data_IF_901035585447
#
_entry.id   IF_901035585447
#
_cell.length_a   1.000
_cell.length_b   1.000
_cell.length_c   1.000
_cell.angle_alpha   90.00
_cell.angle_beta   90.00
_cell.angle_gamma   90.00
#
_symmetry.space_group_name_H-M   'P 1'
#
loop_
_entity.id
_entity.type
_entity.pdbx_description
1 polymer ?
#
# COMPACT_ATOMS: atom_id res chain seq x y z
N UNK A 1 -35.78 -0.98 8.20
CA UNK A 1 -34.90 -2.04 9.08
C UNK A 1 -35.98 -2.63 10.07
N UNK A 2 -36.22 -4.09 10.37
CA UNK A 2 -37.24 -4.56 11.01
C UNK A 2 -36.99 -5.07 12.15
N UNK A 3 -37.55 -5.04 13.29
CA UNK A 3 -37.17 -5.75 14.50
C UNK A 3 -37.47 -6.52 15.14
N UNK A 4 -36.53 -7.67 15.26
CA UNK A 4 -37.32 -9.14 15.53
C UNK A 4 -37.03 -9.94 17.18
N UNK A 5 -37.62 -9.99 17.91
CA UNK A 5 -37.55 -10.74 18.68
C UNK A 5 -36.27 -11.83 18.87
N UNK A 6 -35.68 -12.37 19.34
CA UNK A 6 -34.84 -13.55 19.99
C UNK A 6 -35.80 -14.47 20.83
N UNK A 7 -35.91 -15.82 20.13
CA UNK A 7 -36.48 -16.62 20.96
C UNK A 7 -35.62 -17.75 21.51
N UNK A 8 -35.45 -18.24 22.71
CA UNK A 8 -34.54 -19.53 23.15
C UNK A 8 -35.31 -20.60 22.78
N UNK A 9 -34.10 -21.48 22.31
CA UNK A 9 -35.16 -22.73 21.53
C UNK A 9 -33.95 -23.63 22.40
N UNK A 10 -34.63 -24.80 22.81
CA UNK A 10 -33.79 -26.25 23.63
C UNK A 10 -33.01 -26.00 24.50
N UNK A 11 -33.43 -24.49 25.25
CA UNK A 11 -32.78 -24.31 26.52
C UNK A 11 -31.42 -23.36 26.26
N UNK A 12 -30.62 -23.61 25.38
CA UNK A 12 -29.69 -23.32 24.84
C UNK A 12 -29.15 -22.56 23.80
N UNK A 13 -29.77 -22.63 22.83
CA UNK A 13 -29.96 -21.78 21.91
C UNK A 13 -30.54 -20.76 21.26
N UNK A 14 -30.16 -19.66 21.03
CA UNK A 14 -30.92 -17.94 20.69
C UNK A 14 -30.99 -18.61 19.03
N UNK A 15 -32.61 -18.42 18.73
CA UNK A 15 -32.68 -18.07 17.30
C UNK A 15 -33.78 -16.82 17.18
N UNK A 16 -33.34 -16.60 15.78
CA UNK A 16 -34.01 -15.44 15.48
C UNK A 16 -34.20 -15.36 13.81
N UNK A 17 -35.59 -14.80 13.71
CA UNK A 17 -35.87 -15.11 12.60
C UNK A 17 -35.36 -14.35 10.87
N UNK A 18 -35.14 -15.17 10.17
CA UNK A 18 -34.51 -14.22 8.89
C UNK A 18 -35.69 -12.98 8.20
N UNK A 19 -35.25 -12.16 7.62
CA UNK A 19 -36.76 -11.21 7.18
C UNK A 19 -36.84 -12.47 5.69
N UNK A 20 -37.99 -12.88 5.27
CA UNK A 20 -38.58 -13.51 4.41
C UNK A 20 -38.12 -13.32 2.86
N UNK A 21 -38.10 -12.05 2.63
CA UNK A 21 -37.84 -11.17 1.69
C UNK A 21 -36.30 -11.66 0.94
N UNK A 22 -35.42 -11.53 1.97
CA UNK A 22 -33.67 -11.41 2.20
C UNK A 22 -33.52 -12.88 1.84
N UNK A 23 -34.16 -14.01 2.70
CA UNK A 23 -33.72 -15.21 2.82
C UNK A 23 -34.30 -15.77 0.95
N UNK A 24 -35.64 -15.38 0.55
CA UNK A 24 -35.92 -16.11 -0.31
C UNK A 24 -34.61 -14.61 -2.16
N UNK A 25 -34.67 -14.20 -1.82
CA UNK A 25 -33.83 -13.37 -3.05
C UNK A 25 -32.43 -14.25 -2.49
N UNK A 26 -31.76 -14.17 -1.95
CA UNK A 26 -30.53 -15.33 -1.49
C UNK A 26 -30.74 -17.13 -0.99
N UNK A 27 -32.20 -17.46 -1.85
CA UNK A 27 -32.11 -18.79 -1.98
C UNK A 27 -31.84 -19.94 -0.70
N UNK A 28 -31.80 -18.89 0.73
CA UNK A 28 -31.94 -19.47 1.43
C UNK A 28 -33.24 -20.56 2.03
N UNK A 29 -33.35 -21.81 2.45
CA UNK A 29 -34.68 -22.60 2.22
C UNK A 29 -34.03 -23.66 3.65
N UNK A 30 -34.62 -24.10 4.67
CA UNK A 30 -34.65 -24.79 5.50
C UNK A 30 -33.82 -25.57 5.29
N UNK A 31 -32.67 -25.84 6.38
CA UNK A 31 -31.57 -26.91 6.13
C UNK A 31 -30.31 -25.88 5.26
N UNK A 32 -30.43 -24.66 4.62
CA UNK A 32 -29.35 -24.04 3.87
C UNK A 32 -28.11 -23.41 5.47
N UNK A 33 -27.24 -23.90 5.04
CA UNK A 33 -26.02 -22.79 5.96
C UNK A 33 -26.08 -21.41 5.89
N UNK A 34 -25.66 -21.10 6.74
CA UNK A 34 -25.56 -19.47 6.93
C UNK A 34 -23.69 -19.44 7.62
N UNK A 35 -22.82 -18.34 6.99
CA UNK A 35 -22.07 -17.70 8.52
C UNK A 35 -22.69 -16.74 9.15
N UNK A 36 -21.96 -16.54 9.89
CA UNK A 36 -22.20 -15.64 11.37
C UNK A 36 -21.12 -15.10 11.25
N UNK A 37 -20.45 -13.66 11.24
CA UNK A 37 -19.98 -13.14 11.83
C UNK A 37 -20.63 -12.00 13.05
N UNK A 38 -19.91 -12.38 14.12
CA UNK A 38 -20.41 -11.80 15.19
C UNK A 38 -19.09 -10.27 15.71
N UNK A 39 -19.71 -9.38 15.73
CA UNK A 39 -19.05 -8.25 15.98
C UNK A 39 -18.54 -7.86 17.40
N UNK A 40 -17.80 -7.30 17.65
CA UNK A 40 -17.03 -6.75 19.29
C UNK A 40 -18.15 -5.69 19.75
N UNK A 41 -19.11 -4.89 18.60
CA UNK A 41 -19.73 -4.06 18.71
C UNK A 41 -21.28 -4.50 18.60
N UNK A 42 -21.50 -6.08 19.19
CA UNK A 42 -22.90 -6.74 19.19
C UNK A 42 -23.35 -6.40 18.17
N UNK A 43 -22.73 -5.94 16.85
CA UNK A 43 -23.70 -6.17 15.53
C UNK A 43 -23.72 -7.54 15.03
N UNK A 44 -24.41 -8.48 14.39
CA UNK A 44 -24.07 -9.77 13.86
C UNK A 44 -24.57 -9.70 12.51
N UNK A 45 -23.23 -10.23 11.12
CA UNK A 45 -23.72 -10.37 9.68
C UNK A 45 -23.87 -11.58 9.84
N UNK A 46 -25.12 -11.82 8.56
CA UNK A 46 -25.54 -13.22 8.26
C UNK A 46 -25.25 -13.15 7.07
N UNK A 47 -24.31 -14.11 6.11
CA UNK A 47 -24.16 -14.57 5.21
C UNK A 47 -24.74 -15.80 4.44
N UNK A 48 -25.02 -15.91 3.16
CA UNK A 48 -25.51 -17.20 2.55
C UNK A 48 -24.46 -17.87 2.32
N UNK A 49 -24.44 -19.16 2.84
CA UNK A 49 -22.90 -19.81 2.94
C UNK A 49 -23.21 -20.51 1.33
N UNK A 50 -24.03 -19.91 0.34
CA UNK A 50 -23.79 -19.92 -1.25
C UNK A 50 -22.90 -19.75 -1.87
N UNK A 51 -22.44 -20.41 -2.99
CA UNK A 51 -21.28 -19.41 -4.16
C UNK A 51 -20.50 -18.83 -3.62
N UNK A 52 -20.27 -18.10 -2.48
CA UNK A 52 -19.21 -17.02 -2.85
C UNK A 52 -17.96 -17.61 -1.33
N UNK A 53 -18.09 -18.63 -0.54
CA UNK A 53 -17.14 -19.11 0.60
C UNK A 53 -16.55 -19.99 -0.43
N UNK A 54 -15.05 -19.36 -1.31
CA UNK A 54 -13.97 -20.35 -1.43
C UNK A 54 -13.83 -20.41 -3.05
N UNK A 55 -14.43 -20.06 -4.23
CA UNK A 55 -14.74 -19.67 -4.87
C UNK A 55 -13.31 -18.38 -5.53
N UNK A 56 -12.43 -19.01 -6.20
CA UNK A 56 -11.04 -18.47 -6.85
C UNK A 56 -11.76 -17.16 -7.70
N UNK A 57 -11.36 -15.69 -7.25
CA UNK A 57 -12.16 -14.84 -8.07
C UNK A 57 -11.23 -14.90 -9.56
N UNK A 58 -11.92 -15.45 -10.66
CA UNK A 58 -11.56 -15.55 -11.96
C UNK A 58 -12.40 -14.61 -12.78
N UNK A 59 -10.85 -14.04 -13.47
CA UNK A 59 -11.40 -12.83 -15.02
C UNK A 59 -10.25 -13.58 -16.05
N UNK A 60 -11.41 -13.28 -17.00
CA UNK A 60 -10.93 -13.36 -18.28
C UNK A 60 -10.54 -12.08 -19.05
N UNK A 61 -9.68 -12.10 -19.88
CA UNK A 61 -9.28 -10.26 -20.53
C UNK A 61 -8.73 -10.44 -21.57
N UNK A 62 -9.28 -10.30 -22.75
CA UNK A 62 -9.05 -10.22 -24.29
C UNK A 62 -7.60 -9.19 -24.48
N UNK A 63 -6.07 -9.35 -24.39
CA UNK A 63 -5.29 -9.13 -24.21
C UNK A 63 -4.83 -8.71 -25.86
N UNK A 64 -5.36 -9.23 -26.82
CA UNK A 64 -4.74 -9.17 -27.96
C UNK A 64 -3.98 -7.68 -28.82
N UNK A 65 -5.00 -6.82 -28.11
CA UNK A 65 -4.84 -5.02 -28.04
C UNK A 65 -3.93 -4.79 -28.27
N UNK A 66 -3.50 -5.37 -26.62
CA UNK A 66 -2.75 -4.39 -25.46
C UNK A 66 -1.25 -4.43 -26.00
N UNK A 67 -0.74 -3.25 -25.67
CA UNK A 67 1.00 -2.88 -25.88
C UNK A 67 1.29 -3.51 -24.32
N UNK A 68 2.73 -3.18 -24.15
CA UNK A 68 3.45 -3.50 -23.07
C UNK A 68 2.85 -2.73 -21.84
N UNK A 69 2.70 -1.65 -21.89
CA UNK A 69 1.74 -0.74 -20.71
C UNK A 69 0.75 -0.85 -20.75
N UNK A 70 -0.24 -1.14 -21.13
CA UNK A 70 -1.34 -1.96 -21.21
C UNK A 70 -1.80 -3.11 -20.66
N UNK A 71 -0.89 -3.90 -20.79
CA UNK A 71 -0.49 -5.53 -19.86
C UNK A 71 0.01 -5.04 -18.70
N UNK A 72 0.50 -4.05 -18.89
CA UNK A 72 1.39 -3.79 -17.31
C UNK A 72 0.14 -3.49 -16.34
N UNK A 73 -0.65 -2.14 -16.50
CA UNK A 73 -1.89 -1.41 -16.14
C UNK A 73 -2.92 -3.01 -16.02
N UNK A 74 -3.05 -3.74 -16.95
CA UNK A 74 -4.07 -4.79 -16.50
C UNK A 74 -4.36 -5.46 -15.70
N UNK A 75 -2.89 -6.09 -15.68
CA UNK A 75 -2.16 -7.26 -14.38
C UNK A 75 -2.10 -6.74 -12.70
N UNK A 76 -1.61 -5.11 -13.47
CA UNK A 76 -1.63 -4.86 -11.45
C UNK A 76 -3.16 -4.36 -11.50
N UNK A 77 -3.77 -4.12 -12.15
CA UNK A 77 -5.13 -3.60 -11.89
C UNK A 77 -5.85 -4.45 -11.61
N UNK A 78 -6.21 -6.09 -12.18
CA UNK A 78 -6.80 -7.18 -11.64
C UNK A 78 -5.90 -7.79 -10.35
N UNK A 79 -4.73 -7.55 -10.07
CA UNK A 79 -4.24 -8.00 -8.93
C UNK A 79 -4.44 -7.15 -7.77
N UNK A 80 -4.87 -5.82 -8.09
CA UNK A 80 -4.72 -5.01 -6.44
C UNK A 80 -6.40 -5.09 -6.44
N UNK A 81 -7.01 -5.64 -7.36
CA UNK A 81 -8.85 -5.28 -6.94
C UNK A 81 -8.75 -7.03 -6.21
N UNK A 82 -7.76 -7.96 -6.40
CA UNK A 82 -7.73 -8.89 -5.47
C UNK A 82 -8.41 -9.88 -6.30
N UNK A 83 -8.48 -10.37 -7.39
CA UNK A 83 -8.33 -11.53 -8.66
C UNK A 83 -7.24 -11.97 -8.54
N UNK A 84 -7.90 -13.73 -8.09
CA UNK A 84 -6.64 -14.93 -8.07
C UNK A 84 -6.09 -15.25 -8.98
N UNK A 85 -7.34 -15.56 -9.73
CA UNK A 85 -6.71 -16.17 -11.46
C UNK A 85 -6.81 -15.19 -12.44
N UNK A 86 -6.45 -14.65 -13.33
CA UNK A 86 -6.52 -14.16 -14.60
C UNK A 86 -5.73 -14.79 -16.15
N UNK A 87 -6.69 -14.97 -16.48
CA UNK A 87 -6.93 -15.26 -17.89
C UNK A 87 -6.63 -14.44 -19.04
N UNK A 88 -5.27 -14.39 -19.63
CA UNK A 88 -5.22 -13.25 -20.46
C UNK A 88 -5.32 -14.11 -22.08
N UNK A 89 -6.23 -13.87 -22.86
CA UNK A 89 -6.62 -14.72 -24.11
C UNK A 89 -6.18 -13.06 -25.08
N UNK A 90 -5.93 -14.14 -26.21
CA UNK A 90 -5.31 -13.60 -27.58
C UNK A 90 -6.07 -14.37 -28.92
N UNK A 91 -6.62 -14.11 -29.64
CA UNK A 91 -7.48 -14.56 -30.84
C UNK A 91 -6.05 -14.85 -31.68
N UNK A 92 -4.87 -14.77 -31.84
CA UNK A 92 -3.75 -14.92 -32.28
C UNK A 92 -2.57 -15.55 -31.78
N UNK A 93 -2.09 -15.99 -31.85
CA UNK A 93 -0.87 -16.29 -30.77
C UNK A 93 0.32 -15.63 -30.05
N UNK A 94 0.20 -15.86 -28.51
CA UNK A 94 1.45 -15.56 -27.70
C UNK A 94 2.53 -15.43 -28.44
N UNK A 95 3.12 -14.39 -28.78
CA UNK A 95 4.68 -14.67 -29.24
C UNK A 95 5.60 -14.69 -27.88
N UNK A 96 6.74 -15.07 -28.05
CA UNK A 96 7.48 -15.39 -27.06
C UNK A 96 8.23 -14.41 -26.44
N UNK A 97 7.70 -13.27 -26.95
CA UNK A 97 8.43 -11.93 -26.27
C UNK A 97 7.67 -11.59 -25.64
N UNK A 98 6.10 -12.00 -25.84
CA UNK A 98 5.12 -11.39 -24.83
C UNK A 98 4.57 -12.14 -23.96
N UNK A 99 5.03 -13.59 -23.77
CA UNK A 99 5.13 -14.46 -22.63
C UNK A 99 6.12 -14.05 -21.69
N UNK A 100 7.35 -13.32 -21.93
CA UNK A 100 8.23 -13.18 -21.58
C UNK A 100 7.70 -11.75 -20.91
N UNK A 101 7.40 -11.09 -21.20
CA UNK A 101 7.10 -9.55 -21.08
C UNK A 101 6.31 -10.22 -19.66
N UNK A 102 5.02 -11.30 -20.05
CA UNK A 102 3.75 -11.63 -18.83
C UNK A 102 4.78 -12.33 -17.51
N UNK A 103 5.19 -12.95 -17.92
CA UNK A 103 6.51 -13.52 -16.75
C UNK A 103 7.19 -12.50 -15.82
N UNK A 104 7.34 -11.48 -16.47
CA UNK A 104 8.40 -10.23 -16.02
C UNK A 104 7.47 -9.25 -15.19
N UNK A 105 6.10 -9.18 -15.67
CA UNK A 105 5.35 -8.38 -14.88
C UNK A 105 4.59 -8.82 -13.74
N UNK A 106 4.66 -10.05 -13.79
CA UNK A 106 3.67 -11.25 -13.01
C UNK A 106 4.83 -11.25 -11.75
N UNK A 107 6.51 -11.45 -11.88
CA UNK A 107 7.29 -11.18 -11.03
C UNK A 107 7.58 -9.83 -10.01
N UNK A 108 6.90 -9.03 -10.64
CA UNK A 108 6.52 -7.75 -10.16
C UNK A 108 5.13 -7.80 -8.79
N UNK A 109 4.70 -8.68 -8.96
CA UNK A 109 3.94 -8.77 -8.14
C UNK A 109 3.92 -10.10 -7.47
N UNK A 110 3.40 -9.43 -6.05
CA UNK A 110 4.12 -10.60 -4.06
C UNK A 110 2.64 -12.17 -4.88
N UNK A 111 3.40 -13.23 -5.01
CA UNK A 111 3.00 -14.56 -5.15
C UNK A 111 2.20 -14.78 -6.36
N UNK A 112 2.36 -13.68 -7.29
CA UNK A 112 1.55 -13.75 -8.63
C UNK A 112 2.60 -14.66 -9.46
N UNK A 113 2.14 -16.28 -9.89
CA UNK A 113 2.52 -16.82 -11.19
C UNK A 113 2.47 -17.20 -12.47
N UNK A 114 2.95 -17.26 -13.37
CA UNK A 114 2.56 -18.08 -14.38
C UNK A 114 1.44 -19.42 -14.13
N UNK A 115 0.78 -19.76 -14.08
CA UNK A 115 0.50 -21.23 -13.98
C UNK A 115 0.60 -22.07 -15.34
N UNK A 116 -0.41 -21.50 -16.47
CA UNK A 116 -0.32 -22.24 -17.03
C UNK A 116 0.01 -21.48 -18.90
N UNK A 117 0.60 -21.84 -19.67
CA UNK A 117 0.25 -20.82 -21.42
C UNK A 117 0.48 -21.64 -22.60
N UNK A 118 -0.65 -21.43 -23.34
CA UNK A 118 -1.16 -22.22 -24.39
C UNK A 118 -0.78 -21.31 -25.90
N UNK A 119 -0.99 -21.25 -26.80
CA UNK A 119 -1.10 -20.82 -28.32
C UNK A 119 -1.46 -19.47 -27.76
N UNK A 120 -2.94 -19.10 -27.50
CA UNK A 120 -4.08 -18.31 -27.30
C UNK A 120 -4.01 -18.09 -25.68
N UNK A 121 -3.69 -18.69 -24.63
CA UNK A 121 -3.75 -18.64 -23.85
C UNK A 121 -2.54 -18.01 -22.88
N UNK A 122 -2.69 -17.22 -21.74
CA UNK A 122 -1.83 -17.28 -20.47
C UNK A 122 -2.40 -17.50 -19.08
N UNK A 123 -1.94 -18.08 -18.30
CA UNK A 123 -3.46 -18.05 -16.94
C UNK A 123 -2.33 -17.59 -15.91
N UNK A 124 -2.34 -16.37 -14.80
CA UNK A 124 -1.89 -16.12 -14.11
C UNK A 124 -3.30 -16.49 -12.60
N UNK A 125 -2.09 -17.06 -11.62
CA UNK A 125 -2.63 -17.28 -10.27
C UNK A 125 -1.74 -16.72 -9.60
N UNK A 126 -2.50 -15.74 -8.35
CA UNK A 126 -1.92 -15.68 -6.95
C UNK A 126 -2.28 -16.69 -6.09
N UNK A 127 -0.91 -16.64 -5.56
CA UNK A 127 -0.51 -18.14 -4.27
C UNK A 127 -0.17 -17.44 -3.00
N UNK A 128 -1.13 -16.04 -3.18
CA UNK A 128 -1.18 -15.53 -1.44
C UNK A 128 -2.34 -16.30 -0.80
N UNK A 129 -2.10 -16.65 0.74
CA UNK A 129 -3.11 -17.26 1.30
C UNK A 129 -3.58 -15.90 2.36
N UNK A 130 -4.68 -15.39 2.41
CA UNK A 130 -4.87 -14.36 3.21
C UNK A 130 -4.26 -14.60 4.76
N UNK A 131 -4.55 -15.93 5.17
CA UNK A 131 -4.51 -16.49 6.89
C UNK A 131 -2.66 -16.64 6.98
N UNK A 132 -1.84 -16.34 5.64
CA UNK A 132 -0.47 -16.84 5.76
C UNK A 132 0.52 -15.51 5.80
N UNK A 133 -0.53 -14.00 5.69
CA UNK A 133 0.66 -12.82 5.81
C UNK A 133 -0.07 -11.95 6.78
N UNK A 134 1.19 -11.16 6.71
CA UNK A 134 0.82 -10.34 8.36
C UNK A 134 1.06 -9.05 7.48
N UNK A 135 -0.47 -7.95 7.77
CA UNK A 135 -0.21 -6.47 7.05
C UNK A 135 0.60 -6.24 7.71
N UNK A 136 0.51 -5.63 9.20
CA UNK A 136 1.30 -5.44 9.85
C UNK A 136 3.32 -5.22 9.31
N UNK A 137 3.28 -6.57 9.49
CA UNK A 137 4.68 -6.77 9.16
C UNK A 137 4.94 -6.04 7.82
N UNK A 138 4.23 -6.66 7.06
CA UNK A 138 4.68 -6.31 5.60
C UNK A 138 4.65 -4.77 5.45
N UNK A 139 3.98 -3.50 6.22
CA UNK A 139 3.69 -2.46 6.62
C UNK A 139 5.16 -1.69 7.01
N UNK A 140 5.44 -2.48 7.69
CA UNK A 140 7.03 -2.56 8.78
C UNK A 140 7.89 -2.43 7.65
N UNK A 141 7.99 -3.99 6.93
CA UNK A 141 8.98 -4.16 6.42
C UNK A 141 9.65 -3.22 5.04
N UNK A 142 7.99 -1.84 4.67
CA UNK A 142 8.11 -1.18 3.55
C UNK A 142 8.41 -0.43 4.38
N UNK A 143 8.36 0.25 4.83
CA UNK A 143 9.20 1.58 6.06
C UNK A 143 10.53 1.19 5.76
N UNK A 144 10.81 0.15 6.25
CA UNK A 144 12.54 0.02 6.74
C UNK A 144 12.82 -0.20 5.26
N UNK A 145 12.12 -0.45 3.69
CA UNK A 145 12.99 -0.12 2.51
C UNK A 145 13.20 1.43 2.39
N UNK A 146 11.72 1.95 2.58
CA UNK A 146 11.58 3.08 2.13
C UNK A 146 12.26 3.99 2.73
N UNK A 147 12.61 3.93 3.92
CA UNK A 147 13.71 4.80 4.67
C UNK A 147 15.42 4.62 4.58
N UNK A 148 15.43 3.21 3.95
CA UNK A 148 16.63 3.20 3.71
C UNK A 148 17.44 3.22 2.24
N UNK A 149 15.82 3.59 1.31
CA UNK A 149 16.19 4.17 -0.03
C UNK A 149 16.15 5.45 -0.21
N UNK A 150 15.52 6.38 0.96
CA UNK A 150 15.42 7.92 0.84
C UNK A 150 16.58 8.21 1.58
N UNK A 151 17.87 7.34 2.30
CA UNK A 151 19.19 7.71 2.41
C UNK A 151 20.12 7.38 1.26
N UNK A 152 19.93 6.45 1.47
CA UNK A 152 20.73 5.99 -0.21
C UNK A 152 20.76 6.54 -1.23
N UNK A 153 19.48 7.26 -1.68
CA UNK A 153 19.49 8.13 -2.93
C UNK A 153 19.75 9.37 -2.48
N UNK A 154 19.82 9.72 -1.33
CA UNK A 154 20.90 11.36 -0.96
C UNK A 154 22.12 11.11 -0.76
N UNK A 155 22.61 10.04 -0.34
CA UNK A 155 24.30 9.23 -0.53
C UNK A 155 24.62 9.47 -1.57
N UNK A 156 23.75 8.95 -2.38
CA UNK A 156 24.38 8.41 -4.21
C UNK A 156 24.13 10.14 -4.48
N UNK A 157 22.85 10.66 -4.75
CA UNK A 157 23.12 12.21 -5.23
C UNK A 157 23.94 12.96 -4.90
N UNK A 158 24.99 13.01 -3.35
CA UNK A 158 25.43 14.02 -3.11
C UNK A 158 27.32 13.62 -3.31
N UNK A 159 26.92 12.42 -3.21
CA UNK A 159 28.66 11.60 -3.83
C UNK A 159 28.95 11.29 -4.98
N UNK A 160 27.75 11.44 -6.04
CA UNK A 160 27.46 11.02 -7.32
C UNK A 160 27.82 9.82 -7.78
N UNK A 161 27.76 9.27 -6.66
CA UNK A 161 27.74 7.46 -6.69
C UNK A 161 26.28 6.92 -7.55
N UNK A 162 26.49 6.62 -8.77
CA UNK A 162 25.48 5.70 -9.60
C UNK A 162 25.35 4.45 -9.36
N UNK A 163 26.38 3.39 -8.76
CA UNK A 163 26.21 2.10 -8.40
C UNK A 163 25.07 2.22 -7.31
N UNK A 164 25.01 2.97 -6.69
CA UNK A 164 24.20 3.20 -5.41
C UNK A 164 22.65 3.64 -5.85
N UNK A 165 22.77 4.49 -6.44
CA UNK A 165 21.28 5.22 -7.25
C UNK A 165 20.38 4.40 -7.97
N UNK A 166 21.03 3.51 -9.01
CA UNK A 166 20.99 2.17 -9.17
C UNK A 166 20.21 1.30 -8.34
N UNK A 167 20.98 1.12 -7.42
CA UNK A 167 20.48 -0.21 -6.55
C UNK A 167 19.55 1.00 -5.54
N UNK A 168 19.33 2.00 -5.55
CA UNK A 168 17.76 2.45 -4.69
C UNK A 168 16.86 2.17 -5.73
N UNK A 169 16.79 2.57 -7.13
CA UNK A 169 15.94 2.47 -8.37
C UNK A 169 15.43 0.54 -8.35
N UNK A 170 16.72 -0.21 -8.47
CA UNK A 170 15.89 -1.56 -8.26
C UNK A 170 14.72 -2.11 -7.07
N UNK A 171 15.40 -1.39 -5.87
CA UNK A 171 14.58 -1.73 -4.50
C UNK A 171 13.36 -0.96 -4.47
N UNK A 172 13.05 0.21 -5.33
CA UNK A 172 11.36 0.28 -5.73
C UNK A 172 10.47 -0.45 -6.27
N UNK A 173 11.09 -1.75 -6.87
CA UNK A 173 10.42 -2.68 -7.66
C UNK A 173 9.63 -3.46 -5.90
N UNK A 174 10.50 -3.58 -5.34
CA UNK A 174 10.12 -4.65 -3.88
C UNK A 174 9.16 -3.06 -2.81
N UNK A 175 9.02 -2.46 -2.94
CA UNK A 175 8.56 -1.61 -2.53
C UNK A 175 6.89 -1.53 -3.07
N UNK A 176 6.75 -1.27 -4.41
CA UNK A 176 5.65 -1.04 -5.04
C UNK A 176 5.10 -3.06 -5.14
N UNK A 177 6.18 -3.56 -5.05
CA UNK A 177 5.33 -5.38 -4.43
C UNK A 177 4.67 -5.27 -3.54
N UNK A 178 5.26 -4.45 -2.17
CA UNK A 178 4.72 -4.74 -0.91
C UNK A 178 3.66 -3.81 -0.67
N UNK A 179 3.25 -3.29 -1.05
CA UNK A 179 2.63 -1.72 -1.71
C UNK A 179 1.29 -2.37 -2.17
N UNK A 180 1.35 -2.96 -3.39
CA UNK A 180 0.41 -3.66 -4.14
C UNK A 180 -0.64 -4.70 -3.42
N UNK A 181 0.67 -5.53 -2.58
CA UNK A 181 -0.16 -6.57 -1.31
C UNK A 181 -1.15 -6.06 -0.66
N UNK A 182 -0.53 -4.82 0.26
CA UNK A 182 -1.24 -4.18 1.04
C UNK A 182 -2.77 -4.03 0.49
N UNK A 183 -2.50 -3.48 -0.47
CA UNK A 183 -3.77 -2.73 -1.41
C UNK A 183 -4.44 -3.82 -1.65
N UNK A 184 -4.24 -4.79 -2.30
CA UNK A 184 -4.91 -6.52 -2.69
C UNK A 184 -5.76 -6.83 -1.36
N UNK A 185 -5.31 -6.82 -0.49
CA UNK A 185 -6.14 -7.83 1.30
C UNK A 185 -6.76 -6.39 1.99
N UNK A 186 -6.19 -5.12 1.51
CA UNK A 186 -7.92 -3.53 2.00
C UNK A 186 -8.65 -3.99 0.87
N UNK A 187 -8.71 -4.53 -0.20
CA UNK A 187 -9.53 -3.79 -1.00
C UNK A 187 -10.60 -5.62 -0.70
N UNK A 188 -9.93 -6.70 -1.02
CA UNK A 188 -10.50 -7.52 -0.38
C UNK A 188 -11.42 -7.64 0.51
N UNK A 189 -11.03 -7.36 1.92
CA UNK A 189 -11.51 -7.05 3.38
C UNK A 189 -12.92 -6.24 2.94
N UNK A 190 -12.81 -5.17 1.99
CA UNK A 190 -14.38 -4.34 1.90
C UNK A 190 -15.68 -5.33 1.24
N UNK A 191 -15.23 -6.56 0.54
CA UNK A 191 -16.19 -7.39 -0.03
C UNK A 191 -16.53 -8.62 0.41
N UNK A 192 -15.36 -8.94 0.96
CA UNK A 192 -15.19 -10.45 1.68
C UNK A 192 -15.08 -10.15 3.20
N UNK A 193 -16.04 -10.86 3.27
CA UNK A 193 -15.99 -10.81 5.47
C UNK A 193 -15.03 -12.16 5.74
N UNK A 194 -15.01 -13.51 5.25
CA UNK A 194 -14.08 -14.58 5.59
C UNK A 194 -12.40 -14.10 5.36
N UNK A 195 -12.11 -13.11 4.44
CA UNK A 195 -10.74 -12.10 4.44
C UNK A 195 -10.47 -11.55 5.48
N UNK A 196 -11.58 -10.82 6.28
CA UNK A 196 -11.25 -10.32 7.58
C UNK A 196 -10.97 -11.01 8.62
N UNK A 197 -11.85 -12.32 8.76
CA UNK A 197 -11.46 -12.86 9.65
C UNK A 197 -10.23 -13.46 9.65
N UNK A 198 -9.56 -13.57 8.61
CA UNK A 198 -8.59 -14.48 8.14
C UNK A 198 -7.15 -13.48 8.55
N UNK A 199 -7.36 -12.46 8.29
CA UNK A 199 -5.95 -11.63 8.36
C UNK A 199 -6.19 -11.05 9.73
N UNK A 200 -7.09 -11.22 10.57
CA UNK A 200 -7.23 -10.66 12.32
C UNK A 200 -6.74 -9.49 12.58
N UNK A 201 -7.60 -7.97 11.65
CA UNK A 201 -8.02 -6.97 11.71
C UNK A 201 -8.64 -6.47 11.32
N UNK A 202 -9.74 -5.38 11.95
CA UNK A 202 -10.92 -4.65 11.75
C UNK A 202 -10.27 -3.94 10.01
N UNK A 203 -11.64 -3.88 9.46
CA UNK A 203 -11.60 -2.64 8.48
C UNK A 203 -10.98 -1.20 8.84
N UNK A 204 -11.08 -0.68 9.54
CA UNK A 204 -10.60 0.37 9.88
C UNK A 204 -8.73 0.85 10.27
N UNK A 205 -8.60 -0.99 11.31
CA UNK A 205 -6.91 -0.60 10.76
C UNK A 205 -6.37 -1.04 9.68
N UNK A 206 -7.02 -1.91 8.51
CA UNK A 206 -6.69 -2.12 7.74
C UNK A 206 -7.26 -0.72 6.80
N UNK A 207 -7.60 -0.13 6.51
CA UNK A 207 -7.16 0.66 6.18
C UNK A 207 -6.29 2.18 6.70
N UNK A 208 -6.44 1.97 8.09
CA UNK A 208 -4.93 3.14 8.64
C UNK A 208 -3.68 2.09 7.89
N UNK A 209 -3.67 0.80 7.92
CA UNK A 209 -2.55 0.03 6.83
C UNK A 209 -2.36 0.22 5.52
N UNK A 210 -3.53 0.39 4.53
CA UNK A 210 -2.94 0.91 3.58
C UNK A 210 -2.88 2.17 3.51
N UNK A 211 -3.48 3.10 4.16
CA UNK A 211 -3.18 4.76 4.19
C UNK A 211 -1.69 4.89 4.48
N UNK A 212 -0.98 4.01 5.46
CA UNK A 212 0.40 4.62 5.66
C UNK A 212 1.42 3.71 4.73
N UNK A 213 1.07 2.56 4.21
CA UNK A 213 1.80 2.26 3.28
C UNK A 213 1.59 3.12 2.14
N UNK A 214 0.51 3.71 1.81
CA UNK A 214 0.76 4.59 0.82
C UNK A 214 1.14 5.40 0.85
N UNK A 215 1.65 5.98 1.95
CA UNK A 215 2.58 7.28 2.22
C UNK A 215 3.89 6.92 2.08
N UNK A 216 4.18 5.44 2.19
CA UNK A 216 5.88 4.84 2.54
C UNK A 216 6.26 4.69 0.96
N UNK A 217 5.15 4.63 -0.14
CA UNK A 217 5.41 4.02 -1.95
C UNK A 217 5.73 5.51 -1.81
N UNK A 218 4.77 6.25 -1.73
CA UNK A 218 5.07 8.05 -2.41
C UNK A 218 6.79 8.40 -1.85
N UNK A 219 6.89 7.74 -0.62
CA UNK A 219 8.48 8.45 -0.36
C UNK A 219 9.37 7.25 -0.87
N UNK A 220 9.20 6.26 -1.29
CA UNK A 220 10.18 5.50 -2.39
C UNK A 220 10.06 6.17 -3.85
N UNK A 221 8.81 6.74 -4.53
CA UNK A 221 9.43 6.98 -5.11
C UNK A 221 10.05 8.00 -5.99
N UNK A 222 9.81 8.94 -4.34
CA UNK A 222 11.00 10.17 -4.03
C UNK A 222 12.23 10.03 -4.02
N UNK A 223 12.25 9.36 -3.31
CA UNK A 223 13.81 8.48 -3.00
C UNK A 223 14.28 7.39 -4.86
N UNK A 224 13.50 7.30 -5.24
CA UNK A 224 13.97 6.80 -6.46
C UNK A 224 14.04 7.78 -7.69
N UNK A 225 13.50 9.24 -7.44
CA UNK A 225 13.60 10.22 -7.82
C UNK A 225 14.40 10.78 -7.76
N UNK A 226 15.13 11.23 -6.73
CA UNK A 226 16.14 11.61 -6.08
C UNK A 226 18.06 10.46 -6.95
N UNK A 227 17.36 9.17 -6.60
CA UNK A 227 18.49 8.81 -7.19
C UNK A 227 18.73 8.75 -8.57
N UNK A 228 17.31 9.13 -9.44
CA UNK A 228 17.59 9.64 -10.71
C UNK A 228 18.53 10.68 -11.36
N UNK A 229 18.40 11.34 -10.49
CA UNK A 229 19.02 12.80 -10.82
C UNK A 229 20.54 13.12 -10.21
N UNK A 230 21.14 11.60 -9.46
CA UNK A 230 22.33 11.57 -9.50
C UNK A 230 23.96 11.22 -10.37
N UNK A 231 24.61 12.25 -10.35
CA UNK A 231 25.05 12.39 -11.38
C UNK A 231 26.68 12.04 -11.16
N UNK A 232 28.00 12.07 -12.45
CA UNK A 232 29.09 12.36 -11.50
C UNK A 232 29.59 13.49 -10.87
N UNK A 233 29.13 14.48 -11.09
CA UNK A 233 29.52 15.77 -10.81
C UNK A 233 28.77 16.04 -9.18
N UNK A 234 30.19 15.71 -8.24
CA UNK A 234 29.45 15.99 -6.97
C UNK A 234 29.19 17.69 -6.52
N UNK A 235 28.96 17.78 -5.99
CA UNK A 235 27.81 18.93 -5.60
C UNK A 235 28.97 18.98 -4.43
N UNK A 236 29.07 21.13 -4.36
CA UNK A 236 29.34 21.99 -3.65
C UNK A 236 29.79 21.63 -1.94
N UNK A 237 30.58 21.39 -0.91
CA UNK A 237 30.51 21.05 0.21
C UNK A 237 29.29 21.96 1.09
N UNK A 238 29.12 22.64 0.86
CA UNK A 238 28.42 23.89 1.35
C UNK A 238 26.50 23.05 1.17
N UNK A 239 26.89 22.94 -0.16
CA UNK A 239 25.22 22.38 -0.37
C UNK A 239 24.78 20.97 -0.16
N UNK A 240 25.88 20.20 -0.51
CA UNK A 240 25.88 18.36 0.20
C UNK A 240 25.57 18.68 1.77
N UNK A 241 26.19 19.33 2.24
CA UNK A 241 25.97 19.60 4.20
C UNK A 241 24.62 20.02 4.55
N UNK A 242 24.10 21.11 3.82
CA UNK A 242 22.28 21.89 3.85
C UNK A 242 21.53 20.69 3.62
N UNK A 243 21.86 20.22 2.17
CA UNK A 243 20.81 19.41 1.87
C UNK A 243 20.65 17.91 2.80
N UNK A 244 21.96 16.90 2.76
CA UNK A 244 21.95 15.84 3.46
C UNK A 244 21.21 15.93 5.05
N UNK A 245 21.40 17.29 5.86
CA UNK A 245 20.75 18.15 7.31
C UNK A 245 19.07 17.70 6.51
N UNK A 246 18.75 18.27 6.08
CA UNK A 246 17.20 18.07 5.45
C UNK A 246 16.78 17.15 5.21
N UNK A 247 17.31 16.20 4.61
CA UNK A 247 16.57 14.79 4.26
C UNK A 247 17.13 13.91 5.34
N UNK A 248 18.10 14.19 6.18
CA UNK A 248 18.09 13.28 7.55
C UNK A 248 16.65 13.78 8.37
N UNK A 249 16.63 15.32 8.39
CA UNK A 249 15.30 15.42 9.32
C UNK A 249 13.92 15.23 8.69
N UNK A 250 13.69 14.89 7.27
CA UNK A 250 12.45 14.64 6.36
C UNK A 250 12.17 13.26 7.00
N UNK A 251 13.58 12.33 6.94
CA UNK A 251 13.70 10.76 7.23
C UNK A 251 13.28 11.07 9.02
N UNK A 252 13.89 11.18 9.62
CA UNK A 252 13.56 11.45 11.37
C UNK A 252 11.89 11.68 10.95
N UNK A 253 11.20 12.76 10.73
CA UNK A 253 9.81 13.12 10.80
C UNK A 253 9.33 11.81 10.50
N UNK A 254 9.33 11.46 9.20
CA UNK A 254 8.57 9.42 8.33
C UNK A 254 9.13 8.70 10.04
N UNK A 255 10.28 8.54 10.56
CA UNK A 255 10.69 7.70 11.46
C UNK A 255 9.43 7.22 12.26
N UNK A 256 9.70 8.79 12.97
CA UNK A 256 8.85 9.11 14.44
C UNK A 256 7.22 8.79 14.11
N UNK A 257 6.82 9.76 12.83
CA UNK A 257 5.41 9.32 12.64
C UNK A 257 5.05 7.99 12.44
N UNK A 258 5.87 6.94 11.94
CA UNK A 258 5.24 5.27 11.66
C UNK A 258 5.76 4.64 12.67
N UNK A 259 6.41 5.23 13.99
CA UNK A 259 6.35 4.44 15.37
C UNK A 259 4.85 4.90 16.41
N UNK A 260 4.83 5.96 15.85
CA UNK A 260 3.01 6.24 16.24
C UNK A 260 2.34 4.96 15.33
N UNK A 261 2.45 5.44 14.14
CA UNK A 261 1.35 4.54 13.67
C UNK A 261 1.11 3.49 13.64
N UNK A 262 2.40 2.72 13.81
CA UNK A 262 2.37 1.05 13.62
C UNK A 262 2.78 0.31 14.59
N UNK A 263 3.80 0.92 15.90
CA UNK A 263 4.37 0.65 17.51
C UNK A 263 3.32 1.07 18.24
N UNK A 264 2.88 1.49 17.92
CA UNK A 264 1.79 2.06 19.56
C UNK A 264 2.30 3.03 20.63
N UNK A 265 3.34 4.15 19.68
CA UNK A 265 3.95 4.85 20.58
C UNK A 265 3.34 6.51 21.12
N UNK A 266 3.60 7.47 21.69
CA UNK A 266 3.07 8.27 22.11
C UNK A 266 2.16 9.42 21.60
N UNK A 267 0.95 9.54 21.40
CA UNK A 267 0.25 10.78 20.36
C UNK A 267 1.08 12.03 20.13
N UNK A 268 1.55 12.58 21.35
CA UNK A 268 2.58 13.21 21.19
C UNK A 268 3.48 13.68 20.48
N UNK A 269 4.31 12.36 19.87
CA UNK A 269 5.51 12.75 19.03
C UNK A 269 4.63 12.65 17.28
N UNK A 270 3.54 12.52 17.88
CA UNK A 270 2.95 13.03 16.15
C UNK A 270 2.63 14.65 15.96
N UNK A 271 2.07 15.01 17.24
CA UNK A 271 2.47 16.51 16.90
C UNK A 271 3.48 17.41 17.09
N UNK A 272 4.96 17.00 17.91
CA UNK A 272 6.34 16.97 17.75
C UNK A 272 6.57 16.76 15.86
N UNK A 273 6.22 15.63 15.33
CA UNK A 273 6.06 15.27 14.07
C UNK A 273 6.13 16.58 13.06
N UNK A 274 4.55 16.54 13.31
CA UNK A 274 3.91 18.05 12.55
C UNK A 274 5.08 19.39 12.49
N UNK A 275 5.14 19.58 14.16
CA UNK A 275 5.83 21.05 14.04
C UNK A 275 7.11 21.21 13.67
N UNK A 276 7.74 19.65 13.33
CA UNK A 276 9.20 19.76 12.88
C UNK A 276 8.54 19.68 11.29
N UNK A 277 7.72 19.05 10.70
CA UNK A 277 7.85 19.45 9.18
C UNK A 277 7.61 20.57 9.00
N UNK A 278 6.76 21.41 9.53
CA UNK A 278 6.51 22.95 9.40
C UNK A 278 7.72 23.30 9.58
N UNK A 279 8.73 23.33 10.49
CA UNK A 279 9.67 24.22 10.66
C UNK A 279 10.89 23.97 9.79
N UNK A 280 11.22 22.51 8.93
CA UNK A 280 11.51 22.35 8.09
C UNK A 280 11.34 22.87 6.72
N UNK A 281 9.92 22.48 6.23
CA UNK A 281 9.64 23.11 4.93
C UNK A 281 9.61 24.88 4.90
N UNK A 282 9.47 25.32 6.11
CA UNK A 282 9.95 27.03 5.81
C UNK A 282 11.34 27.28 5.57
N UNK A 283 12.37 25.85 6.15
CA UNK A 283 13.68 26.62 6.08
C UNK A 283 14.10 26.10 4.46
N UNK A 284 13.81 25.17 3.59
CA UNK A 284 13.78 24.31 2.36
C UNK A 284 13.21 25.44 1.66
N UNK A 285 12.39 26.24 2.04
CA UNK A 285 11.20 27.51 0.83
C UNK A 285 12.29 28.71 1.50
N UNK A 286 13.05 29.10 2.51
CA UNK A 286 13.71 30.08 2.46
C UNK A 286 14.57 30.08 1.97
N UNK A 287 15.81 28.48 1.66
CA UNK A 287 16.63 28.28 1.07
C UNK A 287 16.86 28.49 -0.46
N UNK A 288 15.78 27.48 -0.66
CA UNK A 288 15.11 27.72 -2.21
C UNK A 288 14.91 28.78 -2.51
N UNK A 289 14.92 29.99 -1.86
CA UNK A 289 14.37 31.63 -2.83
C UNK A 289 16.20 32.10 -2.69
N UNK A 290 16.98 31.43 -2.11
CA UNK A 290 18.19 32.08 -1.79
C UNK A 290 19.24 31.37 -2.89
N UNK A 291 19.09 30.37 -3.03
CA UNK A 291 19.58 29.04 -4.20
C UNK A 291 19.14 30.01 -5.68
N UNK A 292 18.27 31.00 -5.58
CA UNK A 292 18.20 31.66 -7.24
C UNK A 292 18.65 32.69 -6.97
N UNK A 293 20.44 32.54 -7.74
CA UNK A 293 21.43 33.60 -7.76
C UNK A 293 22.81 33.07 -7.67
N UNK A 294 22.73 31.91 -7.62
CA UNK A 294 24.03 30.68 -7.04
C UNK A 294 24.33 29.97 -7.95
N UNK A 295 25.50 29.91 -8.94
CA UNK A 295 25.84 28.65 -9.53
C UNK A 295 25.45 28.59 -10.77
N UNK A 296 25.66 27.41 -11.14
CA UNK A 296 25.24 27.09 -13.14
C UNK A 296 23.90 26.70 -12.56
N UNK A 297 22.97 27.20 -13.67
CA UNK A 297 21.68 26.98 -13.57
C UNK A 297 21.19 25.19 -13.84
N UNK A 298 22.02 24.61 -14.25
CA UNK A 298 21.87 23.31 -14.05
C UNK A 298 21.87 22.15 -13.13
N UNK A 299 22.60 22.69 -12.02
CA UNK A 299 22.68 22.38 -11.04
C UNK A 299 21.47 23.50 -9.96
N UNK A 300 21.50 24.32 -10.04
CA UNK A 300 20.62 24.73 -9.35
C UNK A 300 19.01 24.21 -9.71
N UNK A 301 18.67 23.67 -10.81
CA UNK A 301 17.49 22.91 -11.19
C UNK A 301 17.44 21.80 -10.74
N UNK A 302 18.72 20.57 -10.80
CA UNK A 302 18.75 19.56 -9.76
C UNK A 302 18.74 19.53 -8.54
N UNK A 303 18.87 20.57 -7.64
CA UNK A 303 18.86 21.18 -6.44
C UNK A 303 18.03 21.03 -6.29
N UNK A 304 16.82 22.16 -6.87
CA UNK A 304 15.81 22.03 -7.13
C UNK A 304 14.95 21.17 -6.42
N UNK A 305 14.80 20.26 -7.78
CA UNK A 305 13.93 19.04 -7.91
C UNK A 305 14.62 18.11 -6.31
N UNK A 306 15.42 17.80 -6.13
CA UNK A 306 15.84 17.46 -4.66
C UNK A 306 14.93 17.62 -3.85
N UNK A 307 14.96 19.27 -3.31
CA UNK A 307 14.65 20.08 -2.25
C UNK A 307 13.27 19.77 -1.70
N UNK A 308 12.59 19.65 -3.80
CA UNK A 308 11.03 19.36 -3.62
C UNK A 308 10.62 17.88 -2.83
N UNK A 309 11.51 16.65 -3.10
CA UNK A 309 11.94 15.72 -2.86
C UNK A 309 11.69 15.18 -1.82
N UNK A 310 12.22 16.14 -0.85
CA UNK A 310 12.98 16.15 0.77
C UNK A 310 11.58 16.66 1.41
N UNK A 311 10.87 17.60 0.52
CA UNK A 311 9.44 18.14 1.44
C UNK A 311 8.26 17.46 1.22
N UNK A 312 8.16 16.93 0.00
CA UNK A 312 7.27 15.98 -0.17
C UNK A 312 7.56 14.89 0.62
N UNK A 313 9.19 14.30 0.74
CA UNK A 313 9.09 13.32 1.62
C UNK A 313 8.66 13.49 3.80
N UNK A 314 8.54 14.82 4.00
CA UNK A 314 8.47 15.37 4.85
C UNK A 314 6.69 15.74 4.83
N UNK A 315 6.13 15.79 4.17
CA UNK A 315 4.80 16.32 4.03
C UNK A 315 4.13 14.65 4.30
N UNK A 316 4.69 13.86 3.72
CA UNK A 316 4.03 12.51 3.50
C UNK A 316 4.40 11.79 5.12
N UNK A 317 5.61 12.31 5.77
CA UNK A 317 5.51 11.68 6.94
C UNK A 317 4.43 12.07 7.97
N UNK A 318 4.13 13.63 8.00
CA UNK A 318 3.13 14.54 8.36
C UNK A 318 1.52 13.55 8.27
N UNK A 319 1.12 13.11 6.95
CA UNK A 319 0.09 12.68 6.72
C UNK A 319 0.37 10.94 7.75
N UNK A 320 1.71 10.24 7.74
CA UNK A 320 1.23 9.14 8.85
C UNK A 320 1.12 9.53 10.30
N UNK A 321 1.38 10.75 10.80
CA UNK A 321 1.47 11.11 11.92
C UNK A 321 -0.35 11.72 11.95
N UNK A 322 -0.98 12.21 11.19
CA UNK A 322 -2.31 12.75 11.05
C UNK A 322 -2.81 11.37 11.05
N UNK A 323 -2.82 10.90 10.67
CA UNK A 323 -3.49 9.52 10.64
C UNK A 323 -3.16 8.65 11.87
N UNK A 324 -2.42 8.95 12.41
CA UNK A 324 -2.49 8.14 14.28
C UNK A 324 -2.59 8.65 15.11
N UNK A 325 -3.14 10.06 14.93
CA UNK A 325 -3.82 11.12 15.82
C UNK A 325 -5.45 10.61 15.56
N UNK A 326 -5.93 10.58 14.05
CA UNK A 326 -7.24 10.14 13.61
C UNK A 326 -7.65 8.78 14.93
N UNK A 327 -6.83 7.96 14.54
CA UNK A 327 -6.93 6.29 14.94
C UNK A 327 -7.17 6.65 16.57
N UNK A 328 -5.84 7.63 16.71
CA UNK A 328 -6.20 7.63 18.51
C UNK A 328 -7.35 8.11 18.86
N UNK A 329 -7.76 9.29 17.94
CA UNK A 329 -9.02 9.85 18.71
C UNK A 329 -10.15 8.50 18.41
N UNK A 330 -10.16 7.79 17.36
CA UNK A 330 -11.61 6.84 17.03
C UNK A 330 -11.08 5.83 18.41
N UNK A 331 -10.12 5.38 19.12
CA UNK A 331 -10.13 4.88 20.36
C UNK A 331 -10.49 5.58 21.34
N UNK A 332 -10.42 6.75 21.69
CA UNK A 332 -10.93 7.56 23.00
C UNK A 332 -9.51 7.64 23.30
N UNK A 333 -8.56 7.80 23.36
CA UNK A 333 -6.82 7.49 23.85
C UNK A 333 -6.36 8.89 23.86
N UNK A 334 -6.69 9.83 23.21
CA UNK A 334 -6.71 11.40 23.29
C UNK A 334 -6.14 11.85 24.64
N UNK A 335 -4.92 12.15 24.77
CA UNK A 335 -4.94 13.22 26.70
C UNK A 335 -5.96 13.95 26.76
N UNK A 336 -6.34 14.10 28.16
CA UNK A 336 -7.48 14.91 28.39
C UNK A 336 -6.63 16.32 28.40
N UNK A 337 -7.79 17.19 28.01
CA UNK A 337 -7.39 18.59 27.62
C UNK A 337 -6.84 19.47 29.30
#
# INVERSE_FOLDING_TARGET
MEIRKVQLSGGTTYTVSLPKSWATEHRIDAGSAVRLHPKGNGSLLVESAGDTGGDERTTTVDSGGLDRDGLARTIHALYVVGVDRIRLVDDTTHSTERRSTITRLAGQLSGLEVLETTDTEITLRSLLDPGSVSIHKSVLRLKLITLGMARDAMRAFVTGDRSLADTVIERDDEADKLFAMVTRYFRRSLSDLAVIDELDHSRDELFEYYYVARQFERIADHAEKIARLANEDALTDDLDETLSSYADRARTIVDHAADVALSNAHVGMAYDTTANRDALVDEITAFSHELHGRGEPEEIHRVGLVLDSIERTAEYGANIAEMAVQRTARQGELPDA
#
